data_IF_966712305395
#
_entry.id   IF_966712305395
#
_cell.length_a   1.000
_cell.length_b   1.000
_cell.length_c   1.000
_cell.angle_alpha   90.00
_cell.angle_beta   90.00
_cell.angle_gamma   90.00
#
_symmetry.space_group_name_H-M   'P 1'
#
loop_
_entity.id
_entity.type
_entity.pdbx_description
1 polymer ?
#
# COMPACT_ATOMS: atom_id res chain seq x y z
N UNK A 1 1.65 -72.64 9.18
CA UNK A 1 1.70 -71.17 9.35
C UNK A 1 1.87 -70.34 8.36
N UNK A 2 2.12 -70.44 6.91
CA UNK A 2 2.23 -69.49 5.93
C UNK A 2 1.26 -68.34 6.02
N UNK A 3 0.05 -68.81 6.26
CA UNK A 3 -1.38 -67.60 6.02
C UNK A 3 -1.22 -66.89 6.94
N UNK A 4 -0.58 -67.09 8.11
CA UNK A 4 -0.75 -65.92 9.06
C UNK A 4 0.50 -64.55 9.01
N UNK A 5 1.28 -65.57 8.47
CA UNK A 5 2.80 -64.14 7.76
C UNK A 5 2.60 -63.18 7.02
N UNK A 6 1.60 -63.74 5.80
CA UNK A 6 1.04 -62.84 4.82
C UNK A 6 -0.43 -61.97 5.15
N UNK A 7 -0.71 -62.48 5.63
CA UNK A 7 -2.14 -61.87 5.98
C UNK A 7 -1.59 -60.60 7.28
N UNK A 8 -0.75 -60.70 8.30
CA UNK A 8 0.05 -59.53 8.89
C UNK A 8 0.78 -58.65 7.75
N UNK A 9 1.23 -58.94 7.16
CA UNK A 9 1.84 -58.31 6.17
C UNK A 9 1.13 -57.50 5.01
N UNK A 10 -0.38 -58.11 4.65
CA UNK A 10 -1.28 -57.44 3.80
C UNK A 10 -1.71 -56.33 4.83
N UNK A 11 -2.40 -56.78 6.41
CA UNK A 11 -2.34 -55.92 7.43
C UNK A 11 -1.97 -54.58 7.40
N UNK A 12 -0.22 -55.05 7.53
CA UNK A 12 0.50 -54.15 7.82
C UNK A 12 0.86 -53.24 6.30
N UNK A 13 0.74 -53.23 5.38
CA UNK A 13 0.57 -52.39 3.65
C UNK A 13 -0.36 -51.72 3.89
N UNK A 14 -1.70 -52.12 4.37
CA UNK A 14 -2.70 -51.66 4.72
C UNK A 14 -3.42 -50.42 5.24
N UNK A 15 -2.36 -50.73 6.61
CA UNK A 15 -2.52 -49.56 7.61
C UNK A 15 -0.96 -48.29 7.06
N UNK A 16 -0.05 -48.94 6.31
CA UNK A 16 0.50 -47.79 6.06
C UNK A 16 0.24 -47.52 4.67
N UNK A 17 -0.74 -47.71 3.69
CA UNK A 17 -1.41 -47.02 2.33
C UNK A 17 -2.12 -46.12 3.42
N UNK A 18 -3.12 -46.50 4.48
CA UNK A 18 -4.26 -45.76 4.81
C UNK A 18 -3.41 -44.28 5.30
N UNK A 19 -2.43 -44.48 6.58
CA UNK A 19 -1.63 -43.44 7.41
C UNK A 19 -1.00 -42.71 5.84
N UNK A 20 -0.56 -42.55 5.00
CA UNK A 20 -0.22 -41.94 3.53
C UNK A 20 -1.25 -41.20 3.06
N UNK A 21 -2.70 -41.87 2.90
CA UNK A 21 -3.69 -41.36 2.17
C UNK A 21 -4.25 -40.50 3.39
N UNK A 22 -4.14 -40.09 5.10
CA UNK A 22 -4.45 -39.75 5.75
C UNK A 22 -4.06 -38.32 5.98
N UNK A 23 -2.51 -38.10 5.10
CA UNK A 23 -1.61 -36.78 5.34
C UNK A 23 -1.99 -36.03 4.30
N UNK A 24 -2.77 -36.02 3.37
CA UNK A 24 -2.88 -35.08 2.52
C UNK A 24 -3.70 -33.82 2.59
N UNK A 25 -3.05 -33.13 3.54
CA UNK A 25 -3.07 -31.51 4.46
C UNK A 25 -3.76 -31.13 2.65
N UNK A 26 -4.77 -30.48 3.28
CA UNK A 26 -5.55 -29.57 1.42
C UNK A 26 -4.05 -28.43 1.50
N UNK A 27 -3.77 -28.80 0.60
CA UNK A 27 -2.81 -27.43 -0.15
C UNK A 27 -4.09 -26.63 -0.46
N UNK A 28 -3.44 -25.52 0.60
CA UNK A 28 -4.65 -24.51 0.58
C UNK A 28 -4.52 -24.04 -0.56
N UNK A 29 -5.10 -23.98 -1.49
CA UNK A 29 -5.30 -22.96 -3.42
C UNK A 29 -5.80 -21.84 -3.14
N UNK A 30 -4.86 -20.96 -2.92
CA UNK A 30 -5.25 -19.75 -3.60
C UNK A 30 -7.27 -19.24 -4.11
N UNK A 31 -7.52 -19.04 -2.68
CA UNK A 31 -9.09 -18.68 -3.18
C UNK A 31 -9.47 -17.45 -4.62
N UNK A 32 -10.08 -17.65 -5.14
CA UNK A 32 -10.13 -17.15 -6.61
C UNK A 32 -11.84 -16.19 -6.42
N UNK A 33 -11.88 -15.07 -6.28
CA UNK A 33 -13.42 -14.61 -6.78
C UNK A 33 -13.36 -13.35 -7.74
N UNK A 34 -14.25 -13.23 -8.29
CA UNK A 34 -14.66 -12.28 -9.07
C UNK A 34 -15.85 -11.99 -9.54
N UNK A 35 -16.40 -11.42 -10.21
CA UNK A 35 -17.81 -10.95 -11.36
C UNK A 35 -17.56 -9.67 -11.82
N UNK A 36 -19.27 -9.87 -12.21
CA UNK A 36 -19.28 -7.93 -12.54
C UNK A 36 -19.94 -7.51 -11.78
N UNK A 37 -19.78 -5.90 -11.60
CA UNK A 37 -20.35 -5.44 -10.52
C UNK A 37 -19.53 -5.22 -9.28
N UNK A 38 -20.52 -6.09 -8.44
CA UNK A 38 -19.84 -5.59 -6.69
C UNK A 38 -19.80 -7.16 -6.26
N UNK A 39 -18.14 -7.39 -5.42
CA UNK A 39 -17.40 -8.16 -4.86
C UNK A 39 -17.29 -7.69 -3.64
N UNK A 40 -18.28 -8.54 -2.31
CA UNK A 40 -18.07 -8.33 -0.97
C UNK A 40 -17.70 -9.26 -0.28
N UNK A 41 -16.72 -8.97 0.78
CA UNK A 41 -15.85 -10.04 1.65
C UNK A 41 -16.93 -9.42 2.86
N UNK A 42 -17.50 -10.25 3.63
CA UNK A 42 -18.33 -9.82 4.47
C UNK A 42 -17.58 -9.28 5.64
N UNK A 43 -18.12 -8.75 7.07
CA UNK A 43 -17.39 -8.23 8.24
C UNK A 43 -16.99 -9.70 8.86
N UNK A 44 -18.39 -10.58 8.70
CA UNK A 44 -18.33 -11.96 9.44
C UNK A 44 -16.86 -13.10 8.34
N UNK A 45 -16.53 -12.84 7.57
CA UNK A 45 -16.13 -14.02 6.56
C UNK A 45 -14.53 -13.55 6.97
N UNK A 46 -14.06 -14.95 7.24
CA UNK A 46 -12.93 -14.89 7.06
C UNK A 46 -12.13 -16.15 6.39
N UNK A 47 -11.29 -15.63 5.53
CA UNK A 47 -10.36 -16.84 4.38
C UNK A 47 -9.10 -17.04 5.12
N UNK A 48 -9.01 -18.20 5.02
CA UNK A 48 -7.83 -18.44 5.78
C UNK A 48 -6.61 -19.50 4.41
N UNK A 49 -6.85 -18.49 3.24
CA UNK A 49 -5.91 -18.77 2.47
C UNK A 49 -5.72 -17.48 1.81
N UNK A 50 -4.51 -16.90 0.62
CA UNK A 50 -4.81 -16.59 -0.21
C UNK A 50 -5.67 -16.09 -1.00
N UNK A 51 -5.99 -14.78 -1.21
CA UNK A 51 -7.32 -14.14 -2.07
C UNK A 51 -6.83 -12.93 -3.02
N UNK A 52 -7.45 -13.90 -4.62
CA UNK A 52 -7.36 -12.99 -5.51
C UNK A 52 -8.68 -12.83 -5.64
N UNK A 53 -8.40 -11.58 -5.82
CA UNK A 53 -10.25 -10.99 -6.12
C UNK A 53 -10.42 -9.48 -7.40
N UNK A 54 -11.40 -9.73 -8.07
CA UNK A 54 -11.40 -8.72 -9.36
C UNK A 54 -12.91 -8.62 -9.54
N UNK A 55 -13.54 -7.72 -9.50
CA UNK A 55 -14.15 -6.63 -9.79
C UNK A 55 -14.37 -5.42 -9.96
N UNK A 56 -15.88 -4.53 -11.01
CA UNK A 56 -15.91 -3.44 -11.03
C UNK A 56 -15.69 -2.35 -9.37
N UNK A 57 -16.57 -3.15 -8.62
CA UNK A 57 -16.03 -2.69 -7.01
C UNK A 57 -15.78 -3.80 -6.03
N UNK A 58 -15.11 -4.23 -4.87
CA UNK A 58 -14.35 -4.52 -4.58
C UNK A 58 -14.55 -3.88 -3.17
N UNK A 59 -15.20 -4.68 -1.77
CA UNK A 59 -15.31 -4.19 -0.44
C UNK A 59 -14.81 -6.10 0.15
N UNK A 60 -13.69 -4.84 1.04
CA UNK A 60 -13.21 -6.09 1.98
C UNK A 60 -13.69 -5.84 3.55
N UNK A 61 -14.68 -6.34 4.16
CA UNK A 61 -15.03 -6.06 5.19
C UNK A 61 -14.23 -7.30 6.21
N UNK A 62 -14.23 -8.52 6.03
CA UNK A 62 -13.45 -9.31 6.73
C UNK A 62 -12.32 -9.44 6.82
N UNK A 63 -11.92 -10.57 6.92
CA UNK A 63 -10.48 -11.23 7.48
C UNK A 63 -9.82 -11.88 6.66
N UNK A 64 -8.88 -11.95 5.82
CA UNK A 64 -7.78 -12.69 5.23
C UNK A 64 -6.88 -13.09 5.72
N UNK A 65 -6.66 -14.12 6.43
CA UNK A 65 -5.48 -15.05 7.00
C UNK A 65 -4.08 -15.28 5.91
N UNK A 66 -4.22 -14.67 4.73
CA UNK A 66 -3.21 -15.10 3.72
C UNK A 66 -2.75 -13.66 2.85
N UNK A 67 -2.69 -13.28 1.85
CA UNK A 67 -1.67 -12.50 0.87
C UNK A 67 -3.10 -12.07 0.28
N UNK A 68 -3.51 -11.03 -0.07
CA UNK A 68 -4.37 -10.11 -0.56
C UNK A 68 -4.14 -9.67 -1.89
N UNK A 69 -4.51 -10.04 -3.13
CA UNK A 69 -4.31 -9.77 -4.36
C UNK A 69 -6.03 -8.78 -4.94
N UNK A 70 -5.97 -7.89 -5.34
CA UNK A 70 -7.04 -7.10 -5.40
C UNK A 70 -6.92 -6.22 -7.11
N UNK A 71 -8.31 -6.36 -7.62
CA UNK A 71 -8.19 -5.25 -8.77
C UNK A 71 -9.20 -4.81 -8.64
N UNK A 72 -9.74 -3.48 -9.39
CA UNK A 72 -11.37 -3.09 -9.81
C UNK A 72 -11.35 -1.62 -9.73
N UNK A 73 -12.31 -1.56 -10.25
CA UNK A 73 -12.50 0.87 -10.37
C UNK A 73 -12.27 0.52 -9.21
N UNK A 74 -13.00 0.32 -8.06
CA UNK A 74 -13.27 1.01 -6.89
C UNK A 74 -12.89 -0.36 -6.05
N UNK A 75 -11.91 -0.05 -5.15
CA UNK A 75 -11.44 -1.27 -4.11
C UNK A 75 -11.29 -0.24 -2.54
N UNK A 76 -12.31 -1.14 -1.67
CA UNK A 76 -12.08 -0.65 -0.46
C UNK A 76 -11.54 -1.63 0.62
N UNK A 77 -10.80 -1.61 1.36
CA UNK A 77 -10.27 -2.53 2.49
C UNK A 77 -10.59 -1.68 4.00
N UNK A 78 -11.41 -2.61 4.40
CA UNK A 78 -11.82 -2.23 5.85
C UNK A 78 -11.50 -3.01 7.10
N UNK A 79 -11.44 -4.35 6.63
CA UNK A 79 -11.28 -5.72 7.12
C UNK A 79 -9.64 -5.69 7.59
N UNK A 80 -9.12 -6.95 7.90
CA UNK A 80 -7.93 -7.26 8.30
C UNK A 80 -7.14 -8.27 6.93
N UNK A 81 -6.22 -7.94 6.91
CA UNK A 81 -5.37 -8.37 5.75
C UNK A 81 -3.96 -9.45 6.78
N UNK A 82 -3.88 -10.22 7.02
CA UNK A 82 -2.56 -11.04 7.60
C UNK A 82 -1.34 -10.95 6.99
N UNK A 83 -1.59 -11.07 5.60
CA UNK A 83 -0.32 -10.81 4.77
C UNK A 83 -0.19 -9.54 4.43
N UNK A 84 0.19 -10.01 3.45
CA UNK A 84 0.48 -8.70 2.20
C UNK A 84 -0.86 -8.21 1.13
N UNK A 85 -0.85 -6.78 0.81
CA UNK A 85 -1.58 -6.26 -0.16
C UNK A 85 -0.84 -6.11 -1.15
N UNK A 86 -1.58 -6.44 -2.06
CA UNK A 86 -1.19 -6.25 -3.74
C UNK A 86 -2.69 -5.69 -4.28
N UNK A 87 -2.99 -4.53 -5.04
CA UNK A 87 -4.44 -3.42 -4.60
C UNK A 87 -4.06 -2.73 -5.93
N UNK A 88 -4.42 -3.03 -6.99
CA UNK A 88 -4.90 -2.25 -8.28
C UNK A 88 -6.37 -1.39 -8.75
N UNK A 89 -6.49 -0.63 -8.91
CA UNK A 89 -7.64 -0.11 -9.30
C UNK A 89 -7.53 1.99 -9.57
N UNK A 90 -8.51 2.74 -10.14
CA UNK A 90 -9.01 3.74 -9.60
C UNK A 90 -9.09 4.40 -8.69
N UNK A 91 -9.88 4.08 -7.81
CA UNK A 91 -10.40 4.81 -6.37
C UNK A 91 -10.07 3.64 -5.64
N UNK A 92 -8.87 3.94 -4.96
CA UNK A 92 -8.62 2.95 -3.80
C UNK A 92 -8.42 3.41 -2.43
N UNK A 93 -8.97 2.57 -1.23
CA UNK A 93 -9.31 3.32 0.18
C UNK A 93 -9.15 2.33 0.91
N UNK A 94 -7.79 2.26 1.48
CA UNK A 94 -7.71 1.47 2.70
C UNK A 94 -7.71 2.11 4.13
N UNK A 95 -8.56 1.53 4.65
CA UNK A 95 -9.46 1.96 6.28
C UNK A 95 -9.09 0.58 7.44
N UNK A 96 -8.54 -0.17 6.82
CA UNK A 96 -8.44 -2.03 8.04
C UNK A 96 -6.60 -1.89 8.17
N UNK A 97 -6.39 -3.01 8.85
CA UNK A 97 -5.19 -3.22 8.88
C UNK A 97 -4.75 -4.38 7.87
N UNK A 98 -3.54 -4.22 7.60
CA UNK A 98 -2.47 -5.13 6.80
C UNK A 98 -1.40 -5.58 7.38
N UNK A 99 -0.84 -6.44 7.90
CA UNK A 99 0.13 -6.88 8.76
C UNK A 99 1.34 -6.91 8.09
N UNK A 100 1.24 -7.11 6.89
CA UNK A 100 3.03 -6.90 5.85
C UNK A 100 2.77 -6.14 5.02
N UNK A 101 3.41 -6.35 3.90
CA UNK A 101 3.55 -4.93 2.96
C UNK A 101 2.08 -4.44 1.80
N UNK A 102 1.88 -3.27 1.42
CA UNK A 102 1.08 -2.67 0.92
C UNK A 102 1.62 -2.11 -0.67
N UNK A 103 1.19 -3.07 -1.73
CA UNK A 103 1.84 -2.75 -3.02
C UNK A 103 0.49 -2.23 -3.63
N UNK A 104 0.42 -1.10 -4.31
CA UNK A 104 -0.36 -0.30 -4.25
C UNK A 104 -0.13 0.67 -6.06
N UNK A 105 -1.16 0.29 -6.88
CA UNK A 105 -1.09 1.11 -8.30
C UNK A 105 -2.25 2.27 -8.46
N UNK A 106 -2.45 2.85 -8.84
CA UNK A 106 -3.93 3.67 -9.25
C UNK A 106 -4.23 5.28 -9.62
N UNK A 107 -5.24 5.77 -9.98
CA UNK A 107 -5.54 6.70 -10.16
C UNK A 107 -5.45 7.79 -8.46
N UNK A 108 -5.78 7.07 -7.32
CA UNK A 108 -6.17 7.89 -6.42
C UNK A 108 -5.78 6.43 -5.24
N UNK A 109 -4.84 6.53 -4.09
CA UNK A 109 -5.34 5.81 -2.69
C UNK A 109 -4.69 6.90 -1.44
N UNK A 110 -6.39 6.90 -0.75
CA UNK A 110 -6.69 7.24 0.51
C UNK A 110 -6.40 6.14 1.48
N UNK A 111 -5.23 6.32 2.20
CA UNK A 111 -5.23 5.77 3.38
C UNK A 111 -5.64 6.35 4.54
N UNK A 112 -6.67 5.66 5.09
CA UNK A 112 -7.61 6.25 6.15
C UNK A 112 -7.39 6.62 7.65
N UNK A 113 -7.87 7.48 8.08
CA UNK A 113 -7.05 7.69 9.48
C UNK A 113 -6.88 6.52 10.39
N UNK A 114 -7.32 4.97 10.31
CA UNK A 114 -7.46 4.25 11.36
C UNK A 114 -6.46 2.70 10.84
N UNK A 115 -6.39 3.26 9.35
CA UNK A 115 -5.74 2.37 8.39
C UNK A 115 -4.56 2.04 9.30
N UNK A 116 -3.59 0.74 9.41
CA UNK A 116 -2.33 0.33 9.82
C UNK A 116 -1.52 -0.78 8.82
N UNK A 117 -0.49 -0.16 8.67
CA UNK A 117 0.58 -0.92 7.38
C UNK A 117 1.57 -1.51 8.25
N UNK A 118 1.88 -2.23 8.71
CA UNK A 118 2.56 -3.27 9.38
C UNK A 118 4.06 -3.19 8.75
N UNK A 119 4.29 -2.88 7.41
CA UNK A 119 5.94 -3.09 6.80
C UNK A 119 5.57 -1.85 6.07
N UNK A 120 5.99 -1.99 5.00
CA UNK A 120 6.40 -0.53 3.72
C UNK A 120 5.03 -0.79 3.06
N UNK A 121 4.71 0.69 2.21
CA UNK A 121 4.08 1.01 1.40
C UNK A 121 5.12 1.61 0.09
N UNK A 122 4.22 0.69 -1.17
CA UNK A 122 4.74 1.17 -2.41
C UNK A 122 3.39 1.39 -2.96
N UNK A 123 3.81 2.36 -3.67
CA UNK A 123 2.49 3.09 -4.25
C UNK A 123 3.08 3.62 -5.68
N UNK A 124 2.49 3.62 -6.71
CA UNK A 124 2.57 4.12 -7.91
C UNK A 124 1.45 4.93 -8.71
N UNK A 125 1.08 6.12 -8.76
CA UNK A 125 -0.02 6.61 -8.95
C UNK A 125 -0.13 8.26 -9.33
N UNK A 126 -1.74 8.60 -9.56
CA UNK A 126 -1.63 10.39 -9.73
C UNK A 126 -1.55 10.99 -8.10
N UNK A 127 -2.29 10.41 -7.03
CA UNK A 127 -2.47 10.27 -5.65
C UNK A 127 -2.82 9.85 -4.54
N UNK A 128 -1.93 10.08 -3.70
CA UNK A 128 -1.51 9.82 -2.64
C UNK A 128 -2.06 10.55 -1.27
N UNK A 129 -3.02 9.78 -0.42
CA UNK A 129 -3.38 11.12 0.76
C UNK A 129 -3.20 10.04 1.88
N UNK A 130 -2.50 9.92 2.72
CA UNK A 130 -2.44 9.18 3.93
C UNK A 130 -2.75 10.51 4.95
N UNK A 131 -4.29 9.64 5.85
CA UNK A 131 -4.88 10.61 6.73
C UNK A 131 -4.08 10.86 8.19
N UNK A 132 -4.38 12.03 8.82
CA UNK A 132 -4.32 11.89 10.14
C UNK A 132 -4.68 10.23 10.58
N UNK A 133 -4.10 9.97 11.83
CA UNK A 133 -4.09 8.75 12.63
C UNK A 133 -3.57 7.65 11.25
N UNK A 134 -3.56 7.67 10.74
CA UNK A 134 -2.94 6.50 10.01
C UNK A 134 -1.54 6.06 9.63
N UNK A 135 -1.02 4.72 9.65
CA UNK A 135 0.30 4.40 10.38
C UNK A 135 0.91 3.01 9.23
N UNK A 136 2.15 3.69 8.78
CA UNK A 136 2.92 2.87 8.22
C UNK A 136 4.18 2.08 9.05
N UNK A 137 4.33 1.30 9.64
CA UNK A 137 5.36 0.97 10.27
C UNK A 137 6.86 1.09 10.19
N UNK A 138 6.89 1.17 8.51
CA UNK A 138 8.16 1.15 7.87
C UNK A 138 8.27 2.21 7.18
N UNK A 139 8.70 1.63 5.64
CA UNK A 139 9.13 2.78 5.14
C UNK A 139 8.21 3.16 3.96
N UNK A 140 7.95 4.24 3.38
CA UNK A 140 7.33 4.26 2.15
C UNK A 140 7.81 4.63 1.28
N UNK A 141 7.32 4.47 -0.03
CA UNK A 141 7.99 4.45 -1.40
C UNK A 141 7.00 4.45 -2.28
N UNK A 142 6.84 6.28 -2.75
CA UNK A 142 6.00 6.16 -3.54
C UNK A 142 6.25 7.34 -4.42
N UNK A 143 5.83 7.08 -5.66
CA UNK A 143 5.82 7.57 -6.70
C UNK A 143 4.48 7.96 -7.53
N UNK A 144 4.49 9.34 -8.15
CA UNK A 144 3.43 10.12 -8.87
C UNK A 144 3.39 11.37 -8.74
N UNK A 145 1.91 12.04 -8.95
CA UNK A 145 1.66 13.44 -9.37
C UNK A 145 1.86 13.89 -7.83
N UNK A 146 0.80 13.71 -7.22
CA UNK A 146 0.65 14.30 -5.40
C UNK A 146 0.25 13.72 -4.27
N UNK A 147 1.07 14.28 -3.78
CA UNK A 147 0.79 13.23 -1.76
C UNK A 147 0.86 13.88 -1.10
N UNK A 148 -0.28 13.61 -0.38
CA UNK A 148 -0.29 14.20 1.34
C UNK A 148 -0.19 13.23 2.66
N UNK A 149 1.05 13.38 3.30
CA UNK A 149 1.44 12.89 4.46
C UNK A 149 0.37 13.27 5.54
N UNK A 150 -0.41 13.03 6.05
CA UNK A 150 -1.04 13.61 7.05
C UNK A 150 -0.62 12.41 8.61
N UNK A 151 -0.88 11.10 8.25
CA UNK A 151 -0.33 10.25 9.41
C UNK A 151 1.33 10.21 9.45
N UNK A 152 1.33 8.89 10.17
CA UNK A 152 2.75 8.26 10.77
C UNK A 152 3.45 7.58 9.23
N UNK A 153 4.69 7.85 9.23
CA UNK A 153 5.79 7.08 8.39
C UNK A 153 6.78 6.66 9.39
N UNK A 154 6.56 5.40 10.25
CA UNK A 154 7.89 4.58 11.12
C UNK A 154 8.68 4.70 10.93
N UNK A 155 9.68 5.23 9.35
CA UNK A 155 11.29 5.33 9.46
C UNK A 155 11.24 5.96 8.38
N UNK A 156 11.62 5.78 7.01
CA UNK A 156 11.83 6.62 5.90
C UNK A 156 10.58 6.57 4.94
N UNK A 157 10.82 8.11 4.21
CA UNK A 157 9.70 8.10 3.28
C UNK A 157 10.75 8.24 1.86
N UNK A 158 10.65 7.96 0.96
CA UNK A 158 11.04 7.99 -0.45
C UNK A 158 9.97 8.51 -1.12
N UNK A 159 9.93 10.06 -2.01
CA UNK A 159 8.91 10.28 -2.76
C UNK A 159 9.81 10.90 -3.90
N UNK A 160 9.02 10.21 -4.97
CA UNK A 160 9.14 11.29 -6.25
C UNK A 160 7.76 11.72 -6.89
N UNK A 161 7.65 13.46 -7.10
CA UNK A 161 6.02 13.87 -7.27
C UNK A 161 6.43 15.38 -7.59
N UNK A 162 5.37 15.65 -8.41
CA UNK A 162 5.02 17.23 -9.10
C UNK A 162 4.77 18.26 -7.40
N UNK A 163 3.89 17.12 -6.96
CA UNK A 163 3.76 18.17 -5.23
C UNK A 163 3.73 17.17 -3.59
N UNK A 164 4.40 17.52 -3.04
CA UNK A 164 4.50 16.79 -1.51
C UNK A 164 4.13 17.71 -0.19
N UNK A 165 3.40 17.35 0.08
CA UNK A 165 2.54 17.76 1.33
C UNK A 165 3.12 17.03 2.39
N UNK A 166 4.06 17.21 3.58
CA UNK A 166 3.89 16.64 4.77
C UNK A 166 3.44 16.79 6.38
N UNK A 167 2.76 16.46 6.72
CA UNK A 167 1.69 17.44 8.04
C UNK A 167 1.66 16.55 9.11
N UNK A 168 1.87 15.22 9.10
CA UNK A 168 2.00 13.89 9.71
C UNK A 168 3.77 13.76 10.35
N UNK A 169 4.12 12.34 10.63
CA UNK A 169 5.33 12.17 11.04
C UNK A 169 5.89 11.30 10.32
N UNK A 170 7.48 11.80 10.10
CA UNK A 170 7.97 10.51 9.53
C UNK A 170 9.34 10.45 10.37
N UNK A 171 9.70 9.56 10.62
CA UNK A 171 10.78 8.35 12.11
C UNK A 171 12.04 8.83 11.63
N UNK A 172 12.18 8.81 10.32
CA UNK A 172 13.45 8.44 9.58
C UNK A 172 13.89 9.57 8.86
N UNK A 173 14.87 9.35 7.76
CA UNK A 173 14.61 10.31 6.81
C UNK A 173 13.89 10.57 5.63
N UNK A 174 13.55 11.66 4.96
CA UNK A 174 12.70 11.81 4.02
C UNK A 174 13.86 12.58 2.61
N UNK A 175 13.87 11.24 1.77
CA UNK A 175 14.18 11.88 0.38
C UNK A 175 13.23 12.00 -0.52
N UNK A 176 13.04 13.24 -1.11
CA UNK A 176 12.24 13.68 -1.89
C UNK A 176 12.77 14.53 -3.05
N UNK A 177 12.10 14.20 -4.31
CA UNK A 177 12.52 14.81 -5.49
C UNK A 177 10.97 15.51 -5.51
N UNK A 178 10.82 16.84 -5.73
CA UNK A 178 9.71 17.36 -5.95
C UNK A 178 9.28 18.40 -7.27
N UNK A 179 8.39 18.64 -7.95
CA UNK A 179 8.23 19.46 -8.68
C UNK A 179 8.35 21.15 -8.55
N UNK A 180 8.57 21.99 -9.82
CA UNK A 180 8.94 23.54 -9.40
C UNK A 180 7.47 24.00 -8.52
N UNK A 181 7.47 24.67 -8.04
CA UNK A 181 6.24 25.50 -7.79
C UNK A 181 5.73 26.91 -8.42
N UNK A 182 6.91 27.00 -9.40
CA UNK A 182 6.31 27.77 -10.34
C UNK A 182 5.37 27.78 -11.70
N UNK A 183 5.23 26.11 -11.59
CA UNK A 183 4.50 25.72 -13.15
C UNK A 183 3.26 25.29 -12.79
N UNK A 184 2.93 26.53 -11.83
CA UNK A 184 1.15 26.18 -11.56
C UNK A 184 0.46 26.69 -12.84
N UNK A 185 -0.74 25.74 -12.81
CA UNK A 185 -1.17 25.62 -14.74
C UNK A 185 -0.09 25.39 -15.76
N UNK A 186 0.63 24.49 -15.76
CA UNK A 186 1.09 23.91 -16.66
C UNK A 186 0.81 22.60 -17.32
N UNK A 187 -0.04 22.47 -16.37
CA UNK A 187 -0.34 20.84 -16.50
C UNK A 187 -1.87 20.59 -17.52
N UNK A 188 -1.01 21.17 -18.44
CA UNK A 188 -1.71 20.86 -19.66
C UNK A 188 -1.71 19.20 -20.32
N UNK A 189 -1.29 18.48 -19.37
CA UNK A 189 -1.63 17.44 -19.68
C UNK A 189 -2.79 16.44 -19.37
N UNK A 190 -3.43 17.16 -18.35
CA UNK A 190 -4.82 16.50 -18.19
C UNK A 190 -6.07 16.80 -18.62
N UNK A 191 -6.39 17.21 -19.76
CA UNK A 191 -7.94 18.00 -20.42
C UNK A 191 -9.11 16.86 -19.79
N UNK A 192 -8.75 16.05 -19.20
CA UNK A 192 -9.35 14.86 -18.27
C UNK A 192 -9.80 14.77 -17.33
N UNK A 193 -10.88 15.44 -17.12
CA UNK A 193 -11.63 15.06 -15.41
C UNK A 193 -11.53 13.67 -14.72
N UNK A 194 -10.28 13.57 -14.68
CA UNK A 194 -10.57 11.37 -14.41
C UNK A 194 -11.32 11.33 -12.44
N UNK A 195 -12.58 10.59 -12.68
CA UNK A 195 -13.98 10.76 -12.14
C UNK A 195 -13.38 9.64 -10.53
N UNK A 196 -12.95 10.69 -9.93
CA UNK A 196 -12.61 10.21 -7.96
C UNK A 196 -11.14 10.90 -8.27
N UNK A 197 -10.15 11.26 -9.05
CA UNK A 197 -9.44 12.15 -8.37
C UNK A 197 -9.48 13.16 -7.41
N UNK A 198 -8.85 13.46 -6.54
CA UNK A 198 -8.88 14.74 -5.68
C UNK A 198 -8.28 15.74 -6.04
N UNK A 199 -8.86 16.87 -5.24
CA UNK A 199 -8.13 18.48 -6.28
C UNK A 199 -6.67 18.16 -6.23
N UNK A 200 -6.01 19.15 -7.01
CA UNK A 200 -4.92 19.50 -7.17
C UNK A 200 -4.09 20.25 -6.21
N UNK A 201 -3.25 19.76 -5.83
CA UNK A 201 -2.31 20.42 -4.81
C UNK A 201 -0.97 21.17 -5.94
N UNK A 202 -1.09 22.50 -5.34
CA UNK A 202 0.30 22.90 -5.89
C UNK A 202 1.52 22.22 -5.89
N UNK A 203 2.44 22.25 -7.39
CA UNK A 203 3.92 21.56 -7.57
C UNK A 203 4.62 22.09 -6.24
N UNK A 204 5.41 21.24 -5.92
CA UNK A 204 6.39 21.87 -5.18
C UNK A 204 6.29 20.78 -3.62
N UNK A 205 7.42 20.98 -2.43
CA UNK A 205 7.45 20.52 -1.26
C UNK A 205 6.32 21.52 -0.82
N UNK A 206 5.62 21.00 0.73
CA UNK A 206 5.11 21.66 1.72
C UNK A 206 5.48 20.84 3.15
N UNK A 207 5.81 21.15 4.56
CA UNK A 207 6.78 20.76 5.32
C UNK A 207 5.59 21.43 6.82
N UNK A 208 4.01 21.09 6.87
CA UNK A 208 3.36 21.78 7.97
C UNK A 208 4.44 22.23 9.04
N UNK A 209 3.61 23.16 9.76
CA UNK A 209 4.14 23.40 11.45
C UNK A 209 4.43 22.18 12.60
N UNK A 210 3.02 21.51 12.13
CA UNK A 210 2.59 20.69 13.15
C UNK A 210 3.68 19.06 12.47
N UNK A 211 4.44 19.29 11.59
CA UNK A 211 5.23 18.02 10.61
C UNK A 211 6.14 17.88 11.87
N UNK A 212 6.42 16.31 11.89
CA UNK A 212 7.72 15.87 12.61
C UNK A 212 8.71 14.79 11.50
N UNK A 213 9.81 15.57 11.25
CA UNK A 213 10.52 14.66 10.62
C UNK A 213 11.71 14.28 11.57
N UNK A 214 12.07 13.27 11.89
CA UNK A 214 13.55 12.94 13.00
C UNK A 214 14.78 12.45 12.53
N UNK A 215 14.58 12.42 11.43
CA UNK A 215 15.99 12.33 10.27
C UNK A 215 15.91 13.36 9.58
N UNK A 216 17.29 13.23 8.23
CA UNK A 216 17.33 14.65 7.73
C UNK A 216 15.99 14.52 6.28
N UNK A 217 16.09 15.45 6.14
CA UNK A 217 14.67 16.22 4.83
C UNK A 217 15.87 16.31 3.70
N UNK A 218 15.96 15.68 2.82
CA UNK A 218 17.10 16.06 1.66
C UNK A 218 15.87 16.21 0.49
N UNK A 219 15.83 17.32 0.18
CA UNK A 219 14.92 17.27 -1.68
C UNK A 219 15.77 18.27 -2.69
N UNK A 220 15.35 17.49 -4.52
CA UNK A 220 15.81 17.62 -4.95
C UNK A 220 14.66 18.47 -5.71
N UNK A 221 14.71 19.76 -6.52
CA UNK A 221 13.84 20.93 -6.98
C UNK A 221 14.27 21.40 -7.94
N UNK A 222 14.09 21.95 -9.21
CA UNK A 222 14.52 23.13 -9.58
C UNK A 222 15.08 24.54 -9.04
N UNK A 223 14.35 24.74 -8.02
CA UNK A 223 14.28 25.96 -7.17
C UNK A 223 14.24 25.65 -5.82
N UNK A 224 14.97 26.17 -4.79
CA UNK A 224 15.25 25.91 -3.58
C UNK A 224 14.11 26.84 -2.81
N UNK A 225 13.06 26.09 -1.81
CA UNK A 225 12.05 26.04 -1.57
C UNK A 225 11.85 26.55 0.33
N UNK A 226 12.72 27.31 0.78
CA UNK A 226 12.84 27.10 2.22
C UNK A 226 11.63 27.85 2.86
N UNK A 227 10.75 28.64 2.53
CA UNK A 227 9.55 29.31 3.14
C UNK A 227 8.43 28.55 2.74
N UNK A 228 8.86 27.11 2.19
CA UNK A 228 7.40 25.96 2.45
C UNK A 228 8.12 25.06 3.35
N UNK A 229 9.45 25.30 4.32
CA UNK A 229 9.39 24.23 4.85
C UNK A 229 9.32 24.85 6.51
N UNK A 230 8.19 24.74 7.28
CA UNK A 230 7.84 25.11 8.26
C UNK A 230 8.13 24.37 9.75
N UNK A 231 8.32 22.98 9.81
CA UNK A 231 8.84 22.68 10.77
C UNK A 231 10.53 22.24 10.78
N UNK A 232 11.02 21.82 11.47
CA UNK A 232 12.40 21.72 12.05
C UNK A 232 12.93 19.68 11.63
N UNK A 233 13.46 19.14 10.68
CA UNK A 233 13.91 18.35 10.31
C UNK A 233 14.70 17.95 11.45
N UNK A 234 14.94 16.60 12.68
CA UNK A 234 16.15 16.81 13.39
C UNK A 234 17.44 16.25 12.71
N UNK A 235 17.38 15.67 11.33
CA UNK A 235 19.08 16.12 11.02
C UNK A 235 19.27 16.38 9.92
N UNK A 236 18.16 17.96 10.01
CA UNK A 236 18.72 18.94 9.02
C UNK A 236 17.90 19.20 8.08
N UNK A 237 18.49 20.36 7.04
CA UNK A 237 17.48 20.46 5.59
C UNK A 237 18.47 19.72 4.44
N UNK A 238 18.53 19.52 3.30
CA UNK A 238 19.56 19.14 2.26
C UNK A 238 18.72 19.48 0.88
N UNK A 239 19.04 20.95 0.30
CA UNK A 239 18.51 21.24 -1.06
C UNK A 239 19.36 20.60 -2.05
N UNK A 240 19.42 20.08 -3.09
CA UNK A 240 19.56 19.85 -4.74
C UNK A 240 19.28 20.24 -5.77
N UNK A 241 19.92 20.62 -6.83
CA UNK A 241 19.46 20.58 -8.36
C UNK A 241 19.20 19.01 -8.41
N UNK A 242 18.43 18.50 -9.83
CA UNK A 242 18.24 17.95 -10.73
C UNK A 242 19.49 17.95 -11.49
N UNK A 243 19.87 16.66 -11.61
CA UNK A 243 21.15 16.68 -12.28
C UNK A 243 21.01 16.78 -13.68
N UNK A 244 21.90 18.32 -14.81
CA UNK A 244 21.84 17.86 -15.94
C UNK A 244 21.41 16.68 -16.89
N UNK A 245 20.39 16.60 -17.69
CA UNK A 245 20.14 15.02 -18.28
C UNK A 245 19.00 14.14 -18.49
N UNK A 246 18.31 14.29 -16.92
CA UNK A 246 17.64 13.79 -16.87
C UNK A 246 16.00 14.34 -17.06
N UNK A 247 15.92 14.92 -18.02
CA UNK A 247 14.58 15.22 -19.07
C UNK A 247 13.88 13.85 -19.62
#
# INVERSE_FOLDING_TARGET
MLHKKYFRLALAILLATALTVGVVGQVAALEIRGGEGTVTIAQNEVIDDDLLVGAQNVVVDGTINGDLIVGGTNVTINGTVNGSLIMGGQVLNLNGKVAGTVYSGGTSLTIGPKAEIGRNLFYGGFSLTAEDGSLIKRDALVAGYQFVLGGEVGRDARVSAGALEINGKVGGDVIAEVGNPADVGQTSFMPFVVPGAPPMVQPGLRVGPEATIGGKLTYTSQVEQPGAIRAQPGGGIAFQTPMPGTQ
#
